data_IF_457850154255
#
_entry.id   IF_457850154255
#
_cell.length_a   1.000
_cell.length_b   1.000
_cell.length_c   1.000
_cell.angle_alpha   90.00
_cell.angle_beta   90.00
_cell.angle_gamma   90.00
#
_symmetry.space_group_name_H-M   'P 1'
#
loop_
_entity.id
_entity.type
_entity.pdbx_description
1 polymer ?
#
# COMPACT_ATOMS: atom_id res chain seq x y z
N UNK A 1 -1.91 -12.50 -9.36
CA UNK A 1 -2.75 -12.57 -9.14
C UNK A 1 -3.85 -11.51 -9.51
N UNK A 2 -5.33 -11.35 -10.16
CA UNK A 2 -6.16 -10.77 -10.17
C UNK A 2 -6.27 -9.87 -9.01
N UNK A 3 -6.62 -8.86 -9.11
CA UNK A 3 -6.91 -8.04 -8.27
C UNK A 3 -8.53 -7.62 -8.32
N UNK A 4 -9.38 -7.81 -7.03
CA UNK A 4 -10.92 -8.22 -7.23
C UNK A 4 -11.01 -6.55 -7.37
N UNK A 5 -12.69 -6.36 -7.35
CA UNK A 5 -13.12 -4.72 -7.61
C UNK A 5 -13.19 -4.13 -6.38
N UNK A 6 -13.04 -4.78 -5.34
CA UNK A 6 -12.84 -4.45 -3.77
C UNK A 6 -11.54 -3.60 -3.69
N UNK A 7 -10.51 -4.66 -4.08
CA UNK A 7 -9.57 -4.32 -4.19
C UNK A 7 -9.02 -2.60 -5.08
N UNK A 8 -9.53 -2.88 -6.10
CA UNK A 8 -8.84 -1.87 -7.21
C UNK A 8 -9.85 -0.55 -6.47
N UNK A 9 -11.36 -0.92 -6.22
CA UNK A 9 -12.06 0.44 -5.70
C UNK A 9 -10.93 1.26 -4.43
N UNK A 10 -10.56 0.39 -3.13
CA UNK A 10 -9.63 0.85 -2.39
C UNK A 10 -8.60 1.39 -3.12
N UNK A 11 -7.49 0.91 -4.29
CA UNK A 11 -6.28 1.52 -4.63
C UNK A 11 -6.56 2.85 -4.95
N UNK A 12 -8.12 2.90 -5.83
CA UNK A 12 -8.09 3.83 -6.69
C UNK A 12 -8.36 4.98 -5.56
N UNK A 13 -9.00 4.85 -4.52
CA UNK A 13 -9.66 5.83 -2.94
C UNK A 13 -8.19 6.22 -2.86
N UNK A 14 -7.46 5.35 -2.13
CA UNK A 14 -5.86 6.01 -2.13
C UNK A 14 -5.64 7.24 -2.23
N UNK A 15 -5.54 6.64 -3.71
CA UNK A 15 -4.51 7.64 -4.59
C UNK A 15 -5.23 8.78 -4.97
N UNK A 16 -6.45 8.62 -5.27
CA UNK A 16 -7.68 9.83 -5.36
C UNK A 16 -7.68 10.63 -4.19
N UNK A 17 -7.30 10.28 -2.95
CA UNK A 17 -7.47 10.76 -1.90
C UNK A 17 -5.83 11.89 -1.09
N UNK A 18 -4.86 11.09 -2.10
CA UNK A 18 -3.71 11.85 -1.93
C UNK A 18 -3.56 12.97 -3.28
N UNK A 19 -4.63 12.87 -4.07
CA UNK A 19 -4.14 13.90 -5.11
C UNK A 19 -5.28 14.70 -4.80
N UNK A 20 -6.38 14.69 -4.25
CA UNK A 20 -7.33 15.31 -3.71
C UNK A 20 -7.12 16.25 -2.29
N UNK A 21 -5.75 16.03 -1.69
CA UNK A 21 -5.24 16.70 -0.43
C UNK A 21 -4.73 18.03 -0.90
N UNK A 22 -5.13 18.82 0.06
CA UNK A 22 -4.93 20.31 -0.58
C UNK A 22 -4.07 20.63 0.70
N UNK A 23 -3.72 20.26 1.95
CA UNK A 23 -2.31 20.57 2.65
C UNK A 23 -0.90 20.05 2.00
N UNK A 24 -0.30 20.79 1.88
CA UNK A 24 1.37 20.06 1.32
C UNK A 24 1.99 18.90 2.19
N UNK A 25 2.34 19.37 3.19
CA UNK A 25 2.36 18.83 4.55
C UNK A 25 1.87 17.36 5.12
N UNK A 26 0.28 17.31 4.57
CA UNK A 26 -0.72 16.31 5.40
C UNK A 26 -0.90 15.27 3.88
N UNK A 27 -0.40 15.68 2.48
CA UNK A 27 -0.06 15.34 1.76
C UNK A 27 1.15 14.06 1.63
N UNK A 28 2.18 14.72 2.07
CA UNK A 28 3.35 14.33 2.03
C UNK A 28 3.59 13.20 2.76
N UNK A 29 2.26 13.09 4.23
CA UNK A 29 2.38 12.33 5.27
C UNK A 29 1.58 11.12 4.49
N UNK A 30 0.56 11.24 3.74
CA UNK A 30 0.20 10.38 2.96
C UNK A 30 0.84 9.53 2.13
N UNK A 31 1.71 10.38 1.17
CA UNK A 31 2.32 9.56 0.64
C UNK A 31 3.41 8.36 1.06
N UNK A 32 4.01 9.20 2.37
CA UNK A 32 4.44 8.06 2.97
C UNK A 32 4.09 7.32 4.04
N UNK A 33 3.22 6.89 3.87
CA UNK A 33 2.44 6.13 4.58
C UNK A 33 1.88 4.74 3.61
N UNK A 34 2.24 4.94 2.45
CA UNK A 34 1.58 3.91 1.18
C UNK A 34 2.80 3.31 0.44
N UNK A 35 2.80 1.80 -0.12
CA UNK A 35 4.27 1.87 -0.47
C UNK A 35 3.57 0.68 -1.76
N UNK A 36 4.37 0.24 -2.61
CA UNK A 36 3.73 -0.54 -4.09
C UNK A 36 2.90 -1.86 -3.40
N UNK A 37 4.06 -2.54 -2.52
CA UNK A 37 3.13 -3.67 -1.93
C UNK A 37 1.87 -3.31 -1.51
N UNK A 38 1.41 -2.58 -0.99
CA UNK A 38 -0.21 -2.52 -1.13
C UNK A 38 -1.12 -2.60 -2.48
N UNK A 39 -0.74 -2.49 -3.23
CA UNK A 39 -1.50 -2.45 -4.72
C UNK A 39 -1.03 -3.48 -5.36
N UNK A 40 -1.71 -4.08 -6.11
CA UNK A 40 -2.12 -5.30 -7.07
C UNK A 40 -1.55 -4.95 -7.95
N UNK A 41 -2.76 -4.17 -9.03
CA UNK A 41 -2.78 -3.62 -10.13
C UNK A 41 -1.44 -2.42 -10.61
N UNK A 42 -1.20 -3.37 -11.87
CA UNK A 42 0.28 -2.68 -12.33
C UNK A 42 0.02 -0.78 -12.66
N UNK A 43 -1.00 -0.43 -13.15
CA UNK A 43 -1.14 0.90 -13.65
C UNK A 43 -1.33 1.91 -12.26
N UNK A 44 -1.88 1.30 -11.06
CA UNK A 44 -1.16 2.04 -10.09
C UNK A 44 -0.48 2.16 -9.28
N UNK A 45 0.30 1.01 -9.60
CA UNK A 45 1.41 1.27 -9.09
C UNK A 45 2.59 2.15 -9.63
N UNK A 46 2.21 2.25 -11.05
CA UNK A 46 3.21 3.01 -11.80
C UNK A 46 2.48 4.87 -11.28
N UNK A 47 1.49 4.69 -11.10
CA UNK A 47 0.96 5.68 -10.66
C UNK A 47 1.50 6.61 -9.53
N UNK A 48 1.67 5.63 -8.16
CA UNK A 48 2.13 5.29 -7.03
C UNK A 48 3.51 6.25 -7.02
N UNK A 49 4.22 5.70 -7.57
CA UNK A 49 5.25 5.54 -8.03
C UNK A 49 5.63 7.17 -8.71
N UNK A 50 5.07 7.56 -9.46
CA UNK A 50 5.14 8.96 -9.95
C UNK A 50 4.62 9.57 -9.31
N UNK A 51 3.58 9.66 -8.19
CA UNK A 51 3.44 10.35 -7.23
C UNK A 51 5.00 10.49 -6.36
N UNK A 52 5.45 9.69 -5.71
CA UNK A 52 6.50 9.59 -5.02
C UNK A 52 7.73 10.27 -5.78
N UNK A 53 7.80 10.51 -7.47
CA UNK A 53 9.04 10.90 -8.07
C UNK A 53 8.23 12.18 -8.03
N UNK A 54 7.28 12.98 -8.15
CA UNK A 54 6.76 14.32 -7.99
C UNK A 54 7.22 14.57 -6.93
N UNK A 55 6.82 13.85 -5.77
CA UNK A 55 7.11 14.26 -4.53
C UNK A 55 8.30 14.48 -3.90
N UNK A 56 9.44 13.65 -4.57
CA UNK A 56 11.16 13.78 -4.47
C UNK A 56 11.34 15.29 -4.82
N UNK A 57 10.83 15.87 -6.07
CA UNK A 57 11.07 17.23 -6.34
C UNK A 57 10.71 18.05 -5.86
N UNK A 58 10.14 18.38 -4.50
CA UNK A 58 9.67 19.13 -3.57
C UNK A 58 8.33 19.50 -4.43
N UNK A 59 7.78 19.10 -5.71
CA UNK A 59 6.11 19.22 -5.90
C UNK A 59 5.35 18.96 -5.49
N UNK A 60 4.41 19.97 -5.33
CA UNK A 60 2.86 19.54 -4.53
C UNK A 60 2.31 18.01 -5.74
N UNK A 61 1.38 17.25 -5.94
CA UNK A 61 1.50 16.42 -6.27
C UNK A 61 -0.23 16.83 -6.56
N UNK A 62 -0.44 17.06 -8.03
CA UNK A 62 -1.78 17.11 -8.32
C UNK A 62 -1.70 16.28 -9.91
N UNK A 63 -2.95 16.43 -10.47
CA UNK A 63 -3.47 15.88 -11.82
C UNK A 63 -2.16 16.22 -12.80
N UNK A 64 -1.56 17.76 -12.89
CA UNK A 64 -0.91 18.16 -13.91
C UNK A 64 0.35 18.06 -13.42
N UNK A 65 1.05 17.88 -12.13
CA UNK A 65 2.55 17.23 -12.31
C UNK A 65 3.03 15.74 -11.94
N UNK A 66 1.37 15.18 -11.94
CA UNK A 66 1.94 13.51 -12.53
C UNK A 66 1.73 13.56 -13.95
N UNK A 67 1.05 14.32 -14.76
CA UNK A 67 1.05 14.14 -15.92
C UNK A 67 2.52 14.43 -16.44
N UNK A 68 2.95 15.71 -16.05
CA UNK A 68 4.38 16.27 -16.45
C UNK A 68 5.17 15.38 -16.11
N UNK A 69 5.49 14.74 -15.27
CA UNK A 69 6.07 13.81 -14.59
C UNK A 69 6.36 12.35 -15.70
N UNK A 70 5.11 12.23 -15.76
CA UNK A 70 5.08 10.77 -16.94
C UNK A 70 3.91 10.90 -17.55
N UNK A 71 4.32 11.16 -19.23
CA UNK A 71 2.63 11.86 -19.98
C UNK A 71 2.19 10.44 -20.38
N UNK A 72 2.66 9.05 -20.21
CA UNK A 72 1.35 7.84 -20.36
C UNK A 72 0.49 8.09 -19.76
N UNK A 73 0.77 8.11 -18.44
CA UNK A 73 -0.49 8.54 -17.75
C UNK A 73 -1.76 8.89 -18.05
N UNK A 74 -2.92 8.12 -17.80
CA UNK A 74 -3.88 9.02 -18.68
C UNK A 74 -4.52 10.44 -17.86
N UNK A 75 -5.49 11.52 -18.69
CA UNK A 75 -5.44 12.74 -17.70
C UNK A 75 -7.16 11.97 -17.02
N UNK A 76 -8.20 11.49 -17.79
CA UNK A 76 -9.05 11.56 -17.30
C UNK A 76 -8.98 9.79 -15.85
N UNK A 77 -8.39 8.79 -15.92
CA UNK A 77 -8.21 8.02 -15.00
C UNK A 77 -7.64 9.00 -14.07
N UNK A 78 -6.92 9.71 -13.92
CA UNK A 78 -6.45 10.58 -12.37
C UNK A 78 -7.60 10.89 -12.45
N UNK A 79 -8.47 11.86 -13.34
CA UNK A 79 -9.60 12.60 -12.54
C UNK A 79 -10.80 11.67 -12.27
N UNK A 80 -10.79 10.52 -13.10
CA UNK A 80 -12.09 9.59 -12.31
C UNK A 80 -11.82 9.06 -11.46
N UNK A 81 -10.66 8.66 -10.68
CA UNK A 81 -10.60 8.33 -9.16
C UNK A 81 -10.68 9.38 -8.17
N UNK A 82 -10.27 10.51 -8.62
CA UNK A 82 -10.48 11.57 -8.08
C UNK A 82 -12.03 12.33 -7.39
N UNK A 83 -13.10 11.30 -8.22
CA UNK A 83 -14.21 11.68 -8.25
C UNK A 83 -15.10 11.34 -7.04
N UNK A 84 -15.13 9.63 -6.44
CA UNK A 84 -15.32 9.07 -5.28
C UNK A 84 -14.72 9.28 -4.01
N UNK A 85 -13.28 9.66 -4.29
CA UNK A 85 -12.65 9.66 -2.84
C UNK A 85 -12.50 10.73 -2.03
N UNK A 86 -12.43 10.88 -1.30
CA UNK A 86 -12.36 11.84 0.33
C UNK A 86 -10.92 11.50 1.24
N UNK A 87 -11.05 13.10 1.33
CA UNK A 87 -9.29 13.13 2.03
C UNK A 87 -9.36 12.40 3.69
N UNK A 88 -10.83 12.46 4.01
CA UNK A 88 -10.72 12.00 5.53
C UNK A 88 -10.74 10.79 5.42
N UNK A 89 -11.19 9.61 4.69
CA UNK A 89 -11.57 8.53 4.63
C UNK A 89 -9.96 7.52 4.67
N UNK A 90 -8.79 8.52 3.74
CA UNK A 90 -7.55 7.95 3.70
C UNK A 90 -7.25 6.30 4.49
N UNK A 91 -7.05 7.06 5.57
CA UNK A 91 -6.63 5.94 6.61
C UNK A 91 -7.70 4.93 6.71
N UNK A 92 -8.70 4.95 6.98
CA UNK A 92 -9.57 3.59 6.60
C UNK A 92 -9.43 2.87 5.32
N UNK A 93 -8.78 3.62 4.13
CA UNK A 93 -8.64 2.59 2.91
C UNK A 93 -7.48 2.12 3.18
N UNK A 94 -6.15 2.68 3.56
CA UNK A 94 -5.12 2.09 3.77
C UNK A 94 -5.41 0.83 4.67
N UNK A 95 -5.84 1.09 6.04
CA UNK A 95 -5.97 -0.47 6.82
C UNK A 95 -6.94 -1.33 6.09
N UNK A 96 -7.87 -1.13 5.11
CA UNK A 96 -8.32 -2.48 4.09
C UNK A 96 -7.38 -2.84 3.43
N UNK A 97 -6.53 -1.94 2.89
CA UNK A 97 -5.18 -2.12 1.82
C UNK A 97 -4.21 -3.19 2.90
N UNK A 98 -3.96 -2.83 4.16
CA UNK A 98 -2.62 -3.64 4.48
C UNK A 98 -3.36 -4.98 4.86
N UNK A 99 -4.85 -4.90 5.52
CA UNK A 99 -5.26 -6.41 5.23
C UNK A 99 -5.67 -7.42 4.71
N UNK A 100 -5.64 -6.30 2.98
CA UNK A 100 -5.60 -7.16 2.42
C UNK A 100 -4.27 -7.98 2.29
N UNK A 101 -3.37 -6.99 1.69
CA UNK A 101 -1.93 -7.33 1.84
C UNK A 101 -1.72 -8.46 2.84
N UNK A 102 -1.69 -8.60 4.05
CA UNK A 102 -1.25 -9.52 5.03
C UNK A 102 -2.07 -10.51 4.88
N UNK A 103 -3.32 -10.88 4.33
CA UNK A 103 -3.74 -12.14 3.92
C UNK A 103 -3.08 -12.46 2.43
N UNK A 104 -2.59 -11.88 1.56
CA UNK A 104 -2.08 -12.16 0.04
C UNK A 104 -0.38 -13.09 0.95
N UNK A 105 -0.06 -11.89 1.82
CA UNK A 105 1.34 -13.04 2.54
C UNK A 105 0.76 -14.59 3.27
N UNK A 106 -0.27 -14.49 3.66
CA UNK A 106 0.04 -16.08 4.79
C UNK A 106 -0.23 -16.76 2.91
N UNK A 107 -1.65 -16.34 2.21
CA UNK A 107 -1.48 -17.36 1.11
C UNK A 107 -0.30 -17.84 0.90
N UNK A 108 0.47 -16.43 0.52
CA UNK A 108 1.76 -16.93 -0.37
C UNK A 108 2.89 -17.79 0.68
N UNK A 109 3.38 -17.90 2.06
CA UNK A 109 3.19 -18.47 2.77
C UNK A 109 3.28 -20.03 2.44
N UNK A 110 1.45 -19.86 2.43
CA UNK A 110 1.25 -22.01 2.81
C UNK A 110 0.82 -21.91 1.15
N UNK A 111 1.32 -21.40 -0.07
CA UNK A 111 1.36 -21.52 -1.13
C UNK A 111 2.74 -22.20 -1.36
N UNK A 112 3.63 -21.84 -0.99
CA UNK A 112 5.08 -22.01 -0.80
C UNK A 112 5.69 -23.40 -0.33
N UNK A 113 4.76 -23.64 1.02
CA UNK A 113 5.00 -24.69 1.36
C UNK A 113 3.91 -25.96 1.11
N UNK A 114 3.09 -25.61 0.37
CA UNK A 114 2.17 -26.75 -0.49
C UNK A 114 3.15 -27.20 -1.40
N UNK A 115 3.54 -26.08 -2.37
CA UNK A 115 4.37 -26.39 -3.56
C UNK A 115 5.81 -27.37 -3.06
N UNK A 116 6.07 -27.24 -1.82
CA UNK A 116 7.52 -27.32 -1.55
C UNK A 116 7.38 -29.30 -1.10
N UNK A 117 6.17 -29.58 -0.48
CA UNK A 117 5.94 -30.54 -0.37
C UNK A 117 5.29 -31.68 -1.53
N UNK A 118 4.82 -30.77 -2.38
CA UNK A 118 4.49 -31.97 -3.84
C UNK A 118 5.47 -31.60 -4.74
N UNK A 119 6.72 -30.86 -4.71
CA UNK A 119 7.69 -30.93 -5.46
C UNK A 119 9.04 -32.26 -5.06
N UNK A 120 8.65 -32.71 -3.63
CA UNK A 120 9.21 -33.82 -2.89
C UNK A 120 10.43 -33.32 -2.19
N UNK A 121 10.12 -31.63 -1.50
CA UNK A 121 11.54 -31.09 -0.53
C UNK A 121 10.99 -31.96 0.28
N UNK A 122 12.49 -31.97 1.28
CA UNK A 122 12.93 -32.23 2.68
C UNK A 122 11.95 -31.81 3.54
N UNK A 123 10.72 -32.65 4.37
CA UNK A 123 10.62 -31.91 5.27
C UNK A 123 10.72 -31.08 6.31
N UNK A 124 12.05 -31.47 6.84
CA UNK A 124 13.04 -30.16 7.53
C UNK A 124 13.46 -28.78 6.77
N UNK A 125 13.80 -28.92 5.59
CA UNK A 125 13.25 -27.62 4.82
C UNK A 125 12.44 -27.22 4.41
N UNK A 126 11.41 -27.41 4.13
CA UNK A 126 9.62 -26.67 4.35
C UNK A 126 9.59 -26.38 5.57
N UNK A 127 10.11 -26.87 7.03
CA UNK A 127 9.48 -26.50 8.28
C UNK A 127 10.23 -25.29 8.44
N UNK A 128 11.57 -25.53 8.29
CA UNK A 128 12.22 -24.23 8.57
C UNK A 128 12.10 -23.22 7.63
N UNK A 129 11.51 -23.09 6.45
CA UNK A 129 10.98 -22.03 5.61
C UNK A 129 9.74 -21.36 6.21
N UNK A 130 8.98 -22.65 6.49
CA UNK A 130 8.04 -22.16 7.21
C UNK A 130 8.06 -20.90 8.47
N UNK A 131 8.75 -21.42 9.14
CA UNK A 131 8.92 -21.04 10.25
C UNK A 131 9.65 -19.47 10.17
N UNK A 132 10.57 -19.50 9.14
CA UNK A 132 11.55 -18.03 8.96
C UNK A 132 10.17 -17.09 7.79
N UNK A 133 9.98 -17.54 7.22
CA UNK A 133 8.36 -16.48 6.35
C UNK A 133 7.83 -15.98 7.04
N UNK A 134 7.42 -16.98 8.07
CA UNK A 134 6.32 -16.28 9.67
C UNK A 134 7.00 -15.32 9.97
N UNK A 135 8.38 -15.64 10.64
CA UNK A 135 8.93 -14.62 11.61
C UNK A 135 9.23 -13.46 10.87
N UNK A 136 9.47 -13.40 9.40
CA UNK A 136 9.57 -12.26 8.83
C UNK A 136 8.84 -11.60 8.36
N UNK A 137 7.27 -12.03 8.48
CA UNK A 137 6.30 -11.90 8.22
C UNK A 137 5.61 -10.90 9.34
N UNK A 138 5.83 -11.51 10.57
CA UNK A 138 5.68 -11.00 12.17
C UNK A 138 5.99 -9.85 12.57
N UNK A 139 7.67 -9.61 12.41
CA UNK A 139 8.55 -8.98 12.24
C UNK A 139 7.58 -7.67 11.58
N UNK A 140 7.61 -7.61 10.27
CA UNK A 140 7.23 -6.60 9.42
C UNK A 140 5.90 -6.19 9.70
N UNK A 141 4.69 -7.04 10.12
CA UNK A 141 3.63 -6.47 10.69
C UNK A 141 3.39 -5.19 12.28
N UNK A 142 4.66 -6.18 13.26
CA UNK A 142 4.94 -5.59 14.36
C UNK A 142 5.30 -3.92 14.17
N UNK A 143 6.08 -4.03 12.83
CA UNK A 143 6.48 -2.51 12.88
C UNK A 143 6.09 -1.62 12.24
N UNK A 144 4.70 -1.94 11.25
CA UNK A 144 3.12 -1.69 11.09
C UNK A 144 2.45 -1.17 11.79
N UNK A 145 2.81 -2.01 12.95
CA UNK A 145 1.47 -1.83 13.92
C UNK A 145 2.17 -0.79 15.12
N UNK A 146 3.19 -0.78 15.68
CA UNK A 146 3.96 0.44 16.12
C UNK A 146 4.03 1.39 15.95
N UNK A 147 3.83 1.87 14.56
CA UNK A 147 3.98 3.24 13.66
C UNK A 147 2.97 4.19 14.69
N UNK A 148 1.40 4.00 14.61
CA UNK A 148 0.35 4.03 14.87
C UNK A 148 -0.35 3.89 16.11
N UNK A 149 0.64 3.14 17.46
CA UNK A 149 0.36 2.95 18.36
C UNK A 149 0.92 3.84 18.91
N UNK A 150 2.55 4.08 18.51
CA UNK A 150 3.88 5.14 19.28
C UNK A 150 2.41 6.54 19.14
N UNK A 151 1.79 6.61 18.12
CA UNK A 151 1.62 8.12 17.95
C UNK A 151 0.14 8.37 18.96
N UNK A 152 -0.46 7.19 18.88
CA UNK A 152 -1.78 7.27 20.13
C UNK A 152 -1.12 7.27 21.42
N UNK A 153 -0.15 6.41 22.25
CA UNK A 153 0.99 6.63 23.30
C UNK A 153 1.43 8.41 23.56
N UNK A 154 2.12 9.01 22.93
CA UNK A 154 2.33 9.71 22.95
C UNK A 154 1.09 10.84 23.37
N UNK A 155 0.00 11.04 22.22
CA UNK A 155 -1.58 11.96 22.41
C UNK A 155 -1.73 11.53 23.91
N UNK A 156 -1.75 10.27 24.26
CA UNK A 156 -2.22 10.04 25.91
C UNK A 156 -1.31 9.98 26.85
N UNK A 157 0.52 10.35 26.53
CA UNK A 157 0.74 10.78 27.78
C UNK A 157 0.82 12.35 27.31
N UNK A 158 0.79 13.49 26.39
CA UNK A 158 0.55 14.89 26.23
C UNK A 158 -0.52 15.81 27.31
N UNK A 159 -1.48 14.41 27.20
CA UNK A 159 -2.77 14.51 28.19
C UNK A 159 -2.41 14.96 30.04
#
# INVERSE_FOLDING_TARGET
MEATNEQLTLEQAVLGSVILENNKQEQIEKIDAISEELFIQEYNRLILRTIKEVKEQGLYVDVVTIRTQNDTIDIKYLTDITTYATTSSFESYVLKLKESAEKRNVKNILAEATAGISEGKDIEYILNKITKNISDFEKNRIKDTISPSAKWMQHLTDL
#
